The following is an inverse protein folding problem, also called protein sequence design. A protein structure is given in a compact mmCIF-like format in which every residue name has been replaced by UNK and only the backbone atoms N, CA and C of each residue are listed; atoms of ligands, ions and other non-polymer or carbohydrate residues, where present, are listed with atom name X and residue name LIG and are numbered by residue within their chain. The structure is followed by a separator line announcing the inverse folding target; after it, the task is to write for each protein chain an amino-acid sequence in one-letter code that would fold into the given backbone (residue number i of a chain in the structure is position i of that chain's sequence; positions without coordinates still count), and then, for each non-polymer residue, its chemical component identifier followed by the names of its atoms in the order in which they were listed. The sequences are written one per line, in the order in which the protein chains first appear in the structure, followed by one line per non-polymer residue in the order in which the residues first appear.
data_IF_184862447689
#
_entry.id   IF_184862447689
#
_cell.length_a   1.000
_cell.length_b   1.000
_cell.length_c   1.000
_cell.angle_alpha   90.00
_cell.angle_beta   90.00
_cell.angle_gamma   90.00
#
_symmetry.space_group_name_H-M   'P 1'
#
loop_
_entity.id
_entity.type
_entity.pdbx_description
1 polymer ?
#
# COMPACT_ATOMS: atom_id res chain seq x y z
N UNK A 1 -13.00 78.16 0.79
CA UNK A 1 -13.66 77.39 0.23
C UNK A 1 -15.23 77.23 0.83
N UNK A 2 -16.16 77.41 0.63
CA UNK A 2 -17.35 76.66 0.67
C UNK A 2 -17.85 75.32 1.87
N UNK A 3 -18.77 75.28 2.74
CA UNK A 3 -19.51 76.17 3.24
C UNK A 3 -20.34 75.58 4.68
N UNK A 4 -20.88 76.20 5.97
CA UNK A 4 -21.81 76.69 6.03
C UNK A 4 -23.14 76.06 7.23
N UNK A 5 -22.61 76.13 7.84
CA UNK A 5 -23.89 75.81 9.06
C UNK A 5 -24.83 74.38 8.40
N UNK A 6 -25.79 73.65 10.15
CA UNK A 6 -26.56 74.34 10.67
C UNK A 6 -26.67 72.68 11.52
N UNK A 7 -27.07 73.25 13.38
CA UNK A 7 -27.46 72.19 13.66
C UNK A 7 -28.67 72.21 14.12
N UNK A 8 -29.48 71.19 14.42
CA UNK A 8 -30.66 70.80 15.99
C UNK A 8 -31.81 69.04 15.51
N UNK A 9 -30.93 68.59 16.45
CA UNK A 9 -32.34 68.22 17.70
C UNK A 9 -33.25 67.30 16.76
N UNK A 10 -33.14 66.27 17.24
CA UNK A 10 -34.24 65.26 18.15
C UNK A 10 -35.63 65.28 18.00
N UNK A 11 -36.04 63.92 17.47
CA UNK A 11 -37.23 63.30 18.13
C UNK A 11 -37.36 61.77 17.71
N UNK A 12 -37.77 61.14 18.97
CA UNK A 12 -37.65 59.66 18.88
C UNK A 12 -39.03 59.52 18.98
N UNK A 13 -39.95 58.36 18.08
CA UNK A 13 -41.01 57.68 18.14
C UNK A 13 -41.22 56.16 17.46
N UNK A 14 -41.31 54.88 18.88
CA UNK A 14 -42.35 54.95 19.44
C UNK A 14 -43.07 53.66 18.62
N UNK A 15 -43.15 52.85 18.06
CA UNK A 15 -44.50 51.21 18.29
C UNK A 15 -44.86 51.28 17.07
N UNK A 16 -44.32 49.19 16.41
CA UNK A 16 -45.59 48.86 16.56
C UNK A 16 -45.05 47.33 16.61
N UNK A 17 -45.81 47.10 17.93
CA UNK A 17 -46.05 45.54 17.89
C UNK A 17 -46.61 45.04 16.72
N UNK A 18 -47.21 43.92 15.90
CA UNK A 18 -47.78 42.95 15.67
C UNK A 18 -47.40 41.63 16.21
N UNK A 19 -48.69 41.03 16.76
CA UNK A 19 -48.36 39.65 17.21
C UNK A 19 -49.42 39.22 16.05
N UNK A 20 -48.99 38.13 15.34
CA UNK A 20 -49.73 36.97 14.67
C UNK A 20 -49.53 35.62 14.86
N UNK A 21 -50.64 35.96 15.54
CA UNK A 21 -51.02 34.10 15.91
C UNK A 21 -51.36 33.54 15.06
N UNK A 22 -50.88 32.71 13.84
CA UNK A 22 -50.99 31.75 13.24
C UNK A 22 -51.00 30.75 13.36
N UNK A 23 -52.03 30.12 13.88
CA UNK A 23 -52.27 28.93 14.11
C UNK A 23 -52.24 28.17 12.57
N UNK A 24 -51.66 27.27 11.72
CA UNK A 24 -51.94 26.69 10.67
C UNK A 24 -51.36 25.34 11.41
N UNK A 25 -52.63 24.20 10.77
CA UNK A 25 -52.20 23.03 11.34
C UNK A 25 -52.34 22.74 9.20
N UNK A 26 -51.64 21.43 9.80
CA UNK A 26 -51.48 20.60 8.21
C UNK A 26 -50.62 20.58 7.39
N UNK A 27 -49.51 20.46 7.12
CA UNK A 27 -48.46 19.68 6.53
C UNK A 27 -47.33 18.69 6.91
N UNK A 28 -47.55 17.27 7.20
CA UNK A 28 -46.31 16.70 7.24
C UNK A 28 -45.56 16.83 6.14
N UNK A 29 -44.84 17.77 6.21
CA UNK A 29 -43.73 17.77 5.07
C UNK A 29 -42.97 17.44 5.84
N UNK A 30 -41.99 15.61 5.64
CA UNK A 30 -41.20 15.10 5.65
C UNK A 30 -40.41 15.93 5.16
N UNK A 31 -39.27 17.00 5.64
CA UNK A 31 -38.01 17.70 5.43
C UNK A 31 -37.65 16.41 5.38
N UNK A 32 -37.56 15.52 4.20
CA UNK A 32 -36.39 14.57 4.24
C UNK A 32 -34.97 15.41 4.42
N UNK A 33 -34.18 15.71 5.13
CA UNK A 33 -32.92 15.88 5.45
C UNK A 33 -32.29 15.01 4.06
N UNK A 34 -31.86 15.41 3.06
CA UNK A 34 -30.63 15.17 1.96
C UNK A 34 -29.98 15.01 2.84
N UNK A 35 -29.59 13.74 3.18
CA UNK A 35 -28.50 13.07 3.66
C UNK A 35 -27.13 13.37 2.20
N UNK A 36 -26.37 13.99 3.04
CA UNK A 36 -25.38 14.55 2.47
C UNK A 36 -24.82 13.34 1.44
N UNK A 37 -24.51 12.94 0.22
CA UNK A 37 -23.82 11.59 -0.34
C UNK A 37 -22.54 11.30 0.37
N UNK A 38 -22.27 10.32 0.58
CA UNK A 38 -20.33 9.69 1.02
C UNK A 38 -20.18 9.73 -0.13
N UNK A 39 -18.75 9.57 0.13
CA UNK A 39 -17.40 9.36 -1.14
C UNK A 39 -18.05 8.00 -1.33
N UNK A 40 -18.30 6.92 -1.00
CA UNK A 40 -18.93 5.67 -1.04
C UNK A 40 -20.13 5.81 -2.14
N UNK A 41 -21.39 6.20 -1.92
CA UNK A 41 -22.60 6.81 -2.65
C UNK A 41 -21.82 7.27 -4.23
N UNK A 42 -20.85 8.09 -3.88
CA UNK A 42 -20.42 8.98 -5.11
C UNK A 42 -19.89 7.87 -6.17
N UNK A 43 -18.82 6.47 -5.89
CA UNK A 43 -18.49 5.67 -6.29
C UNK A 43 -19.24 4.81 -7.12
N UNK A 44 -20.59 4.27 -5.86
CA UNK A 44 -21.38 3.84 -6.43
C UNK A 44 -22.47 4.12 -7.85
N UNK A 45 -22.44 5.35 -7.54
CA UNK A 45 -22.89 5.94 -8.70
C UNK A 45 -22.17 6.05 -10.21
N UNK A 46 -21.08 6.12 -9.47
CA UNK A 46 -20.05 6.40 -10.98
C UNK A 46 -19.60 4.66 -11.62
N UNK A 47 -20.04 3.97 -10.90
CA UNK A 47 -20.08 2.69 -10.83
C UNK A 47 -18.23 2.50 -11.45
N UNK A 48 -17.79 3.21 -10.83
CA UNK A 48 -15.75 2.56 -11.20
C UNK A 48 -15.30 2.77 -9.78
N UNK A 49 -14.06 2.73 -9.53
CA UNK A 49 -13.09 2.55 -8.42
C UNK A 49 -11.75 3.05 -9.34
N UNK A 50 -11.46 4.07 -8.65
CA UNK A 50 -9.84 4.49 -8.74
C UNK A 50 -8.94 4.15 -8.27
N UNK A 51 -8.09 3.30 -8.72
CA UNK A 51 -6.45 2.75 -7.97
C UNK A 51 -5.67 3.04 -8.63
N UNK A 52 -4.53 3.87 -7.65
CA UNK A 52 -3.09 4.03 -7.90
C UNK A 52 -2.08 3.37 -7.74
N UNK A 53 -1.43 2.36 -8.40
CA UNK A 53 -0.54 1.68 -8.81
C UNK A 53 0.94 1.68 -9.50
N UNK A 54 1.89 1.25 -8.95
CA UNK A 54 2.97 1.93 -10.08
C UNK A 54 3.13 1.23 -11.84
N UNK A 55 2.68 -0.43 -11.93
CA UNK A 55 3.20 -0.69 -12.86
C UNK A 55 5.02 -1.35 -13.14
N UNK A 56 5.58 -1.22 -11.81
CA UNK A 56 7.11 -1.37 -12.18
C UNK A 56 7.39 -2.51 -11.15
N UNK A 57 6.80 -2.57 -9.98
CA UNK A 57 7.17 -3.43 -8.70
C UNK A 57 6.47 -4.92 -9.35
N UNK A 58 7.31 -5.67 -10.09
CA UNK A 58 7.55 -7.33 -10.07
C UNK A 58 7.41 -7.98 -9.02
N UNK A 59 6.55 -9.03 -8.28
CA UNK A 59 5.50 -9.19 -9.22
C UNK A 59 4.09 -8.81 -8.88
N UNK A 60 4.16 -7.74 -7.81
CA UNK A 60 2.74 -7.45 -7.17
C UNK A 60 1.98 -6.22 -8.35
N UNK A 61 2.83 -5.17 -9.25
CA UNK A 61 2.14 -4.64 -10.28
C UNK A 61 3.18 -4.05 -11.02
N UNK A 62 2.87 -5.00 -12.52
CA UNK A 62 4.17 -5.17 -13.45
C UNK A 62 3.12 -4.85 -14.34
N UNK A 63 3.98 -4.62 -15.94
CA UNK A 63 3.42 -5.30 -17.32
C UNK A 63 3.83 -6.70 -17.57
N UNK A 64 3.17 -7.11 -17.90
CA UNK A 64 3.55 -8.63 -18.41
C UNK A 64 4.64 -8.65 -19.61
N UNK A 65 5.56 -9.89 -19.14
CA UNK A 65 6.25 -9.48 -20.56
C UNK A 65 5.78 -10.06 -21.92
N UNK A 66 6.15 -8.55 -23.10
CA UNK A 66 5.57 -8.82 -24.26
C UNK A 66 4.20 -8.41 -24.31
N UNK A 67 3.63 -7.94 -23.37
CA UNK A 67 2.04 -7.01 -23.32
C UNK A 67 1.86 -5.63 -22.62
N UNK A 68 1.17 -5.05 -22.72
CA UNK A 68 0.93 -3.62 -22.47
C UNK A 68 -0.39 -4.03 -21.36
N UNK A 69 -0.60 -4.99 -21.11
CA UNK A 69 -1.55 -5.50 -19.79
C UNK A 69 -1.05 -5.27 -18.37
N UNK A 70 -1.61 -4.76 -17.35
CA UNK A 70 -0.63 -4.27 -16.39
C UNK A 70 -1.39 -5.66 -15.65
N UNK A 71 -1.03 -6.21 -14.35
CA UNK A 71 -1.12 -7.39 -13.58
C UNK A 71 0.02 -7.24 -12.84
N UNK A 72 -0.43 -8.59 -11.40
CA UNK A 72 0.57 -8.58 -10.84
C UNK A 72 -0.40 -8.86 -9.25
N UNK A 73 0.40 -9.57 -8.61
CA UNK A 73 -0.78 -10.00 -7.26
C UNK A 73 -1.69 -8.99 -6.86
N UNK A 74 -1.29 -7.97 -6.43
CA UNK A 74 -2.31 -6.77 -5.70
C UNK A 74 -3.72 -6.07 -6.77
N UNK A 75 -2.83 -6.19 -8.49
CA UNK A 75 -3.70 -5.85 -9.61
C UNK A 75 -4.70 -6.53 -9.82
N UNK A 76 -4.70 -7.87 -9.59
CA UNK A 76 -5.52 -9.00 -9.81
C UNK A 76 -6.06 -8.75 -8.46
N UNK A 77 -5.76 -8.87 -7.01
CA UNK A 77 -6.66 -8.95 -6.05
C UNK A 77 -7.68 -7.57 -6.10
N UNK A 78 -6.77 -6.43 -6.01
CA UNK A 78 -7.95 -5.16 -6.79
C UNK A 78 -8.80 -5.37 -7.90
N UNK A 79 -8.44 -6.02 -8.93
CA UNK A 79 -9.60 -6.65 -9.85
C UNK A 79 -10.91 -7.38 -9.21
N UNK A 80 -10.41 -8.35 -8.46
CA UNK A 80 -11.33 -9.37 -7.63
C UNK A 80 -12.41 -8.36 -6.75
N UNK A 81 -11.47 -7.54 -6.59
CA UNK A 81 -12.74 -6.63 -5.36
C UNK A 81 -13.30 -5.89 -6.41
N UNK A 82 -13.23 -4.89 -7.55
CA UNK A 82 -13.96 -4.60 -8.02
C UNK A 82 -14.83 -5.62 -8.87
N UNK A 83 -14.56 -6.82 -9.54
CA UNK A 83 -15.90 -7.61 -9.73
C UNK A 83 -17.08 -7.97 -8.38
N UNK A 84 -16.69 -7.88 -6.94
CA UNK A 84 -17.15 -8.70 -6.19
C UNK A 84 -17.60 -7.75 -5.30
N UNK A 85 -17.42 -6.44 -6.00
CA UNK A 85 -18.25 -5.22 -5.75
C UNK A 85 -19.17 -4.61 -6.39
N UNK A 86 -19.22 -5.33 -7.32
CA UNK A 86 -19.65 -4.95 -9.11
C UNK A 86 -19.75 -3.49 -9.47
N UNK A 87 -17.83 -3.40 -9.24
CA UNK A 87 -17.27 -2.09 -10.03
C UNK A 87 -16.57 -2.06 -10.68
N UNK A 88 -16.24 -1.37 -11.75
CA UNK A 88 -15.16 -1.14 -13.12
C UNK A 88 -13.82 -0.56 -12.09
N UNK A 89 -12.82 -1.74 -12.78
CA UNK A 89 -11.34 -1.00 -11.73
C UNK A 89 -10.86 0.21 -12.74
N UNK A 90 -10.13 1.31 -11.97
CA UNK A 90 -9.70 1.90 -13.33
C UNK A 90 -8.50 2.28 -12.71
N UNK A 91 -7.55 1.55 -12.96
CA UNK A 91 -5.93 1.78 -12.63
C UNK A 91 -5.31 3.29 -13.24
N UNK A 92 -4.37 4.01 -12.29
CA UNK A 92 -3.97 5.42 -12.28
C UNK A 92 -2.09 4.56 -12.26
N UNK A 93 -1.26 5.17 -13.47
CA UNK A 93 -0.19 4.57 -12.74
C UNK A 93 0.77 5.49 -12.02
N UNK A 94 0.92 5.78 -11.20
CA UNK A 94 1.62 6.87 -10.70
C UNK A 94 3.27 6.64 -9.26
N UNK A 95 3.99 7.45 -8.97
CA UNK A 95 5.45 7.18 -8.09
C UNK A 95 4.46 7.50 -7.00
N UNK A 96 5.33 6.44 -5.80
CA UNK A 96 4.89 6.29 -5.02
C UNK A 96 4.06 7.47 -4.09
N UNK A 97 5.08 8.54 -3.79
CA UNK A 97 4.88 9.88 -3.17
C UNK A 97 3.89 10.65 -3.47
N UNK A 98 3.68 10.36 -5.13
CA UNK A 98 2.39 10.56 -5.83
C UNK A 98 0.86 10.17 -5.42
N UNK A 99 0.97 9.07 -5.11
CA UNK A 99 -0.13 7.89 -5.05
C UNK A 99 -0.72 8.07 -3.52
N UNK A 100 0.11 8.37 -2.51
CA UNK A 100 -0.29 8.34 -1.60
C UNK A 100 -0.62 9.55 -1.45
N UNK A 101 -0.10 10.49 -2.09
CA UNK A 101 -0.90 12.39 -2.06
C UNK A 101 -2.15 12.21 -2.61
N UNK A 102 -2.30 11.28 -4.03
CA UNK A 102 -3.90 11.51 -4.74
C UNK A 102 -4.98 10.70 -3.82
N UNK A 103 -4.30 9.19 -3.19
CA UNK A 103 -5.25 8.94 -2.23
C UNK A 103 -5.83 9.74 -1.35
N UNK A 104 -5.18 10.98 -0.49
CA UNK A 104 -5.15 11.51 1.04
C UNK A 104 -6.24 12.87 0.41
N UNK A 105 -5.77 13.61 -0.97
CA UNK A 105 -6.83 14.32 -1.61
C UNK A 105 -7.88 13.63 -2.22
N UNK A 106 -7.84 12.67 -2.20
CA UNK A 106 -9.57 12.16 -2.71
C UNK A 106 -9.44 12.19 -4.43
N UNK A 107 -8.21 12.34 -5.24
CA UNK A 107 -8.03 11.85 -6.67
C UNK A 107 -8.01 10.88 -6.76
N UNK A 108 -7.72 9.32 -5.92
CA UNK A 108 -8.10 7.89 -6.67
C UNK A 108 -8.84 7.82 -5.18
N UNK A 109 -8.91 6.26 -5.32
CA UNK A 109 -10.10 6.41 -3.99
C UNK A 109 -9.04 4.62 -3.48
N UNK A 110 -8.17 4.24 -3.84
CA UNK A 110 -7.44 3.22 -3.68
C UNK A 110 -5.57 3.47 -3.99
N UNK A 111 -5.08 3.20 -3.45
CA UNK A 111 -3.38 2.91 -3.72
C UNK A 111 -3.36 1.64 -3.41
N UNK A 112 -2.69 0.67 -4.16
CA UNK A 112 -2.65 -0.88 -4.25
C UNK A 112 -0.74 -1.04 -4.82
N UNK A 113 -0.10 -0.97 -4.09
CA UNK A 113 1.34 -1.38 -4.15
C UNK A 113 2.46 -1.55 -3.68
N UNK A 114 2.22 -2.65 -2.84
CA UNK A 114 3.00 -3.14 -1.75
C UNK A 114 3.49 -2.32 -0.74
N UNK A 115 2.30 -1.64 0.06
CA UNK A 115 2.47 -0.18 0.76
C UNK A 115 2.52 -1.37 2.02
N UNK A 116 3.75 -1.37 2.86
CA UNK A 116 3.45 -1.87 4.31
C UNK A 116 2.50 -1.09 5.30
N UNK A 117 2.15 -1.95 6.01
CA UNK A 117 1.06 -1.12 7.14
C UNK A 117 1.70 -1.20 8.10
N UNK A 118 2.26 0.64 8.70
CA UNK A 118 3.29 0.64 9.60
C UNK A 118 1.74 1.86 10.24
N UNK A 119 2.54 2.10 11.61
CA UNK A 119 1.79 2.91 12.99
C UNK A 119 1.79 4.11 12.47
N UNK A 120 3.01 5.14 11.37
CA UNK A 120 3.42 6.50 10.88
C UNK A 120 2.17 6.66 9.91
N UNK A 121 2.05 5.43 9.01
CA UNK A 121 0.88 5.48 7.79
C UNK A 121 -0.62 5.85 8.17
N UNK A 122 -0.78 4.72 9.19
CA UNK A 122 -1.90 4.56 9.80
C UNK A 122 -2.56 6.48 10.86
N UNK A 123 -1.41 7.26 10.75
CA UNK A 123 -1.97 8.23 11.75
C UNK A 123 -2.50 9.20 10.21
N UNK A 124 -2.45 8.55 8.86
CA UNK A 124 -2.64 9.78 7.85
C UNK A 124 -3.86 8.98 6.58
N UNK A 125 -3.96 7.65 6.92
CA UNK A 125 -4.68 6.56 5.95
C UNK A 125 -5.58 5.43 6.76
N UNK A 126 -6.29 4.84 6.03
CA UNK A 126 -6.78 3.60 6.80
C UNK A 126 -6.43 2.86 5.55
N UNK A 127 -6.20 1.54 6.49
CA UNK A 127 -5.53 0.54 5.60
C UNK A 127 -6.71 -0.47 5.65
N UNK A 128 -6.60 -1.71 4.50
CA UNK A 128 -6.80 -2.85 4.93
C UNK A 128 -6.69 -3.61 5.59
N UNK A 129 -7.68 -4.79 5.52
CA UNK A 129 -7.59 -6.19 6.88
C UNK A 129 -6.23 -7.15 5.53
N UNK A 130 -4.97 -6.96 6.28
CA UNK A 130 -3.47 -7.44 5.67
C UNK A 130 -4.07 -8.73 4.26
N UNK A 131 -3.51 -8.85 3.48
CA UNK A 131 -3.97 -9.65 2.22
C UNK A 131 -2.45 -10.21 2.20
N UNK A 132 -1.15 -9.87 2.57
CA UNK A 132 0.04 -10.07 2.11
C UNK A 132 0.84 -10.04 3.33
N UNK A 133 1.54 -11.05 3.88
CA UNK A 133 2.57 -11.11 5.11
C UNK A 133 3.91 -11.87 4.21
N UNK A 134 4.88 -10.25 4.55
CA UNK A 134 6.49 -10.72 4.70
C UNK A 134 6.98 -10.42 5.38
N UNK A 135 8.25 -10.64 5.53
CA UNK A 135 9.45 -10.87 6.12
C UNK A 135 11.14 -10.65 5.35
N UNK A 136 11.82 -10.05 6.06
CA UNK A 136 13.11 -9.89 5.28
C UNK A 136 14.07 -11.56 5.41
N UNK A 137 15.20 -11.85 4.45
CA UNK A 137 15.52 -12.98 4.88
C UNK A 137 17.32 -12.42 3.94
N UNK A 138 18.05 -13.92 3.98
CA UNK A 138 19.32 -13.83 3.34
C UNK A 138 19.23 -14.76 2.57
N UNK A 139 19.83 -14.27 1.11
CA UNK A 139 21.00 -15.03 0.08
C UNK A 139 22.08 -15.03 0.57
N UNK A 140 22.69 -16.81 0.91
CA UNK A 140 23.93 -16.79 0.48
C UNK A 140 24.50 -17.72 0.52
N UNK A 141 25.58 -18.37 0.27
CA UNK A 141 26.32 -19.60 -0.53
C UNK A 141 25.39 -20.92 0.27
N UNK A 142 25.13 -21.82 -1.02
CA UNK A 142 24.99 -23.16 -0.24
C UNK A 142 25.91 -23.64 0.77
N UNK A 143 27.02 -24.16 0.29
CA UNK A 143 28.22 -24.62 0.72
C UNK A 143 28.62 -24.66 2.21
N UNK A 144 28.59 -23.19 2.91
CA UNK A 144 28.57 -22.61 3.92
C UNK A 144 27.73 -21.62 4.44
N UNK A 145 26.97 -21.33 4.14
CA UNK A 145 26.06 -20.36 4.13
C UNK A 145 26.56 -18.78 4.46
N UNK A 146 27.96 -18.92 3.74
CA UNK A 146 28.90 -17.87 3.84
C UNK A 146 29.42 -17.85 5.40
N UNK A 147 29.58 -18.30 6.03
CA UNK A 147 30.07 -18.66 7.51
C UNK A 147 28.75 -17.20 8.41
N UNK A 148 27.61 -16.94 8.33
CA UNK A 148 26.65 -16.70 8.64
C UNK A 148 26.00 -17.44 9.30
N UNK A 149 25.67 -16.72 10.50
CA UNK A 149 24.47 -18.19 11.51
C UNK A 149 23.43 -17.03 11.68
N UNK A 150 23.71 -15.79 12.51
CA UNK A 150 22.87 -14.41 12.95
C UNK A 150 23.26 -13.41 12.05
N UNK A 151 22.65 -12.30 12.32
CA UNK A 151 22.80 -10.84 11.94
C UNK A 151 23.67 -9.93 12.46
N UNK A 152 24.48 -10.72 13.32
CA UNK A 152 25.86 -10.03 14.55
C UNK A 152 26.80 -10.62 13.26
N UNK A 153 26.25 -11.97 12.63
CA UNK A 153 28.06 -12.26 11.70
C UNK A 153 27.65 -11.57 10.49
N UNK A 154 26.65 -10.36 10.53
CA UNK A 154 26.97 -9.61 8.94
C UNK A 154 28.18 -8.83 8.85
N UNK A 155 28.79 -8.81 9.91
CA UNK A 155 29.79 -7.50 10.53
C UNK A 155 31.27 -8.04 9.57
N UNK A 156 31.64 -7.02 8.83
CA UNK A 156 32.84 -7.16 7.62
C UNK A 156 32.56 -7.99 6.80
N UNK A 157 30.46 -8.64 6.78
CA UNK A 157 30.77 -9.22 5.01
C UNK A 157 30.66 -8.03 4.12
N UNK A 158 30.49 -8.94 2.82
CA UNK A 158 30.58 -8.42 1.61
C UNK A 158 28.58 -8.17 1.49
N UNK A 159 27.68 -7.14 1.77
CA UNK A 159 26.25 -7.42 1.03
C UNK A 159 26.05 -6.74 -0.12
N UNK A 160 25.33 -7.11 -0.82
CA UNK A 160 25.07 -6.59 -2.59
C UNK A 160 23.78 -6.51 -2.33
N UNK A 161 23.65 -5.82 -3.49
CA UNK A 161 21.73 -5.66 -3.24
C UNK A 161 21.34 -3.59 -3.74
N UNK A 162 20.05 -3.45 -3.63
CA UNK A 162 19.99 -2.41 -3.85
C UNK A 162 20.41 -1.04 -2.59
N UNK A 163 21.31 -0.13 -2.77
CA UNK A 163 21.80 0.40 -2.47
C UNK A 163 20.89 1.65 -1.05
N UNK A 164 19.59 2.25 -1.99
CA UNK A 164 18.76 2.76 -1.11
C UNK A 164 17.78 2.02 -0.53
N UNK A 165 17.93 0.80 -0.72
CA UNK A 165 16.95 -0.26 0.37
C UNK A 165 17.10 -0.25 1.67
N UNK A 166 16.03 -0.42 2.18
CA UNK A 166 15.82 -0.45 3.62
C UNK A 166 16.51 -1.54 4.05
N UNK A 167 16.89 -2.90 3.57
CA UNK A 167 17.28 -4.20 3.35
C UNK A 167 18.87 -3.88 3.51
N UNK A 168 19.35 -2.89 2.77
CA UNK A 168 20.84 -2.65 2.59
C UNK A 168 21.13 -1.30 3.50
N UNK A 169 19.89 -0.98 4.29
CA UNK A 169 20.09 -0.29 5.11
C UNK A 169 20.58 -1.04 6.62
N UNK A 170 19.83 -2.12 6.63
CA UNK A 170 19.98 -3.00 7.70
C UNK A 170 21.16 -3.93 8.03
N UNK A 171 21.65 -4.36 6.65
CA UNK A 171 23.16 -4.70 6.40
C UNK A 171 24.32 -3.83 6.62
N UNK A 172 24.19 -2.74 6.73
CA UNK A 172 25.01 -1.72 7.21
C UNK A 172 25.08 -1.30 8.89
N UNK A 173 23.69 -1.47 9.24
CA UNK A 173 23.56 -1.43 10.87
C UNK A 173 23.86 -2.37 11.60
N UNK A 174 24.00 -3.83 11.15
CA UNK A 174 24.77 -4.73 11.64
C UNK A 174 26.04 -5.30 11.05
N UNK A 175 26.80 -3.66 10.39
CA UNK A 175 28.09 -3.39 10.34
C UNK A 175 28.89 -4.33 9.01
N UNK A 176 28.01 -4.86 8.35
CA UNK A 176 28.36 -5.35 6.46
C UNK A 176 29.01 -4.25 5.95
N UNK A 177 30.13 -4.44 5.02
CA UNK A 177 30.29 -3.64 3.87
C UNK A 177 29.58 -3.67 3.10
N UNK A 178 28.68 -2.65 2.08
CA UNK A 178 28.03 -2.51 1.02
C UNK A 178 29.21 -2.83 0.27
N UNK A 179 28.84 -3.41 -1.14
CA UNK A 179 29.49 -3.76 -2.36
C UNK A 179 28.37 -2.76 -3.35
N UNK A 180 29.14 -1.34 -3.97
CA UNK A 180 28.34 -0.78 -4.73
C UNK A 180 28.27 -1.26 -6.13
N UNK A 181 27.06 -1.42 -6.59
CA UNK A 181 27.29 -1.63 -8.44
C UNK A 181 26.90 -0.39 -9.31
N UNK A 182 27.81 -0.21 -10.33
CA UNK A 182 27.02 0.78 -11.18
C UNK A 182 26.01 1.13 -11.62
N UNK A 183 24.98 -0.37 -12.34
CA UNK A 183 24.54 -0.97 -12.95
C UNK A 183 24.27 -2.50 -13.39
N UNK A 184 23.85 -3.20 -12.00
CA UNK A 184 23.76 -4.51 -11.79
C UNK A 184 22.42 -5.33 -12.02
N UNK A 185 22.13 -6.00 -13.00
CA UNK A 185 21.16 -7.28 -12.81
C UNK A 185 21.00 -7.92 -11.15
N UNK A 186 19.74 -8.40 -11.44
CA UNK A 186 19.69 -9.67 -10.43
C UNK A 186 20.26 -10.69 -10.62
N UNK A 187 20.57 -11.28 -11.80
CA UNK A 187 21.64 -12.38 -11.96
C UNK A 187 22.73 -12.09 -11.29
N UNK A 188 23.32 -10.63 -11.19
CA UNK A 188 24.59 -10.19 -11.09
C UNK A 188 25.24 -9.74 -9.61
N UNK A 189 23.97 -9.73 -8.73
CA UNK A 189 24.12 -9.64 -7.76
C UNK A 189 24.35 -11.50 -6.66
N UNK A 190 23.54 -12.36 -7.42
CA UNK A 190 23.20 -13.62 -6.91
C UNK A 190 24.51 -14.51 -7.36
N UNK A 191 24.68 -14.36 -8.89
CA UNK A 191 26.18 -14.46 -9.17
C UNK A 191 27.49 -14.50 -7.91
N UNK A 192 27.36 -13.13 -7.84
CA UNK A 192 28.64 -12.75 -6.98
C UNK A 192 28.42 -13.45 -5.93
N UNK A 193 27.03 -14.03 -5.09
CA UNK A 193 27.26 -14.67 -3.91
C UNK A 193 27.72 -16.48 -4.28
N UNK A 194 27.33 -16.42 -5.31
CA UNK A 194 27.76 -17.73 -5.44
C UNK A 194 29.10 -18.05 -5.71
N UNK A 195 30.13 -17.49 -6.27
CA UNK A 195 31.57 -17.44 -6.40
C UNK A 195 32.20 -16.71 -5.32
N UNK A 196 31.60 -16.56 -4.37
CA UNK A 196 32.11 -15.66 -3.28
C UNK A 196 32.73 -14.47 -3.65
N UNK A 197 32.24 -13.76 -4.73
CA UNK A 197 32.69 -12.28 -4.59
C UNK A 197 31.80 -11.38 -3.75
N UNK A 198 30.71 -11.49 -3.32
CA UNK A 198 30.33 -10.76 -2.29
C UNK A 198 29.64 -12.51 -1.32
N UNK A 199 29.00 -11.96 -0.27
CA UNK A 199 29.11 -13.03 0.92
C UNK A 199 27.35 -13.24 0.84
N UNK A 200 26.36 -11.67 0.89
CA UNK A 200 25.00 -12.40 1.25
C UNK A 200 24.39 -11.17 0.16
N UNK A 201 22.69 -11.20 0.35
CA UNK A 201 22.08 -10.61 -0.38
C UNK A 201 20.54 -10.22 0.93
N UNK A 202 20.58 -9.22 1.31
CA UNK A 202 19.26 -9.02 2.54
C UNK A 202 18.08 -8.73 1.41
N UNK A 203 17.10 -9.23 1.30
CA UNK A 203 15.83 -8.77 0.41
C UNK A 203 14.64 -9.52 1.16
N UNK A 204 13.39 -9.13 0.78
CA UNK A 204 12.20 -10.02 0.78
C UNK A 204 12.11 -11.42 1.14
N UNK A 205 11.60 -12.37 1.83
CA UNK A 205 11.70 -13.40 1.48
C UNK A 205 11.09 -14.41 0.12
N UNK A 206 10.02 -13.61 -0.47
CA UNK A 206 9.42 -14.06 -1.41
C UNK A 206 9.74 -13.72 -2.89
N UNK A 207 10.10 -12.23 -2.82
CA UNK A 207 11.32 -12.53 -3.82
C UNK A 207 12.47 -13.29 -4.09
N UNK A 208 12.96 -13.38 -2.93
CA UNK A 208 14.15 -14.32 -2.43
C UNK A 208 14.15 -16.11 -3.35
N UNK A 209 12.62 -16.42 -3.26
CA UNK A 209 12.43 -17.58 -3.61
C UNK A 209 12.12 -17.45 -4.68
N UNK A 210 11.54 -16.54 -5.26
CA UNK A 210 11.58 -16.15 -7.04
C UNK A 210 13.04 -16.10 -7.36
N UNK A 211 13.80 -15.63 -7.20
CA UNK A 211 14.99 -15.50 -7.44
C UNK A 211 16.00 -16.72 -7.55
N UNK A 212 15.56 -17.36 -6.44
CA UNK A 212 16.00 -19.05 -6.42
C UNK A 212 15.71 -19.96 -7.57
N UNK A 213 14.34 -19.45 -7.75
CA UNK A 213 13.54 -20.38 -8.71
C UNK A 213 13.45 -20.24 -9.77
N UNK A 214 14.16 -18.96 -10.64
CA UNK A 214 15.07 -17.93 -11.61
C UNK A 214 16.03 -18.90 -12.48
N UNK A 215 17.36 -18.91 -10.96
CA UNK A 215 18.77 -19.59 -11.63
C UNK A 215 18.71 -20.81 -10.69
N UNK A 216 18.19 -21.73 -10.55
CA UNK A 216 18.28 -23.13 -9.88
C UNK A 216 20.34 -24.08 -9.90
N UNK A 217 20.91 -23.21 -10.81
CA UNK A 217 22.39 -23.81 -11.28
C UNK A 217 23.12 -23.04 -10.22
N UNK A 218 22.69 -22.05 -9.37
CA UNK A 218 23.28 -20.87 -8.64
C UNK A 218 23.73 -21.96 -7.24
N UNK A 219 25.34 -22.09 -6.99
CA UNK A 219 25.16 -22.39 -5.04
C UNK A 219 24.95 -21.59 -4.55
N UNK A 220 23.53 -21.17 -4.44
CA UNK A 220 22.57 -20.18 -3.55
C UNK A 220 21.72 -20.71 -2.53
N UNK A 221 21.73 -20.41 -1.34
CA UNK A 221 20.17 -20.41 -0.58
C UNK A 221 19.73 -18.90 -0.02
N UNK A 222 18.67 -19.39 0.56
CA UNK A 222 17.92 -18.51 1.67
C UNK A 222 18.30 -19.09 2.72
N UNK A 223 18.99 -18.38 3.79
CA UNK A 223 19.29 -18.61 5.04
C UNK A 223 18.30 -18.93 6.21
N UNK A 224 18.65 -20.51 6.36
CA UNK A 224 16.91 -21.27 7.23
C UNK A 224 16.75 -20.53 8.59
N UNK A 225 17.49 -19.88 9.14
CA UNK A 225 17.31 -19.16 10.27
C UNK A 225 17.49 -17.50 10.44
N UNK A 226 17.97 -17.06 9.27
CA UNK A 226 17.66 -15.51 9.13
C UNK A 226 16.36 -14.67 8.68
N UNK A 227 15.51 -14.45 9.63
CA UNK A 227 14.54 -13.92 9.69
C UNK A 227 14.35 -12.32 10.24
N UNK A 228 13.63 -11.64 9.93
CA UNK A 228 13.35 -10.37 9.94
C UNK A 228 12.80 -9.59 9.59
N UNK A 229 12.03 -8.27 10.65
CA UNK A 229 11.16 -7.19 9.99
C UNK A 229 10.19 -7.62 8.92
N UNK A 230 9.03 -8.39 10.34
CA UNK A 230 7.84 -8.42 9.91
C UNK A 230 6.97 -7.83 8.59
N UNK A 231 6.43 -7.83 7.87
CA UNK A 231 5.63 -6.71 7.26
C UNK A 231 3.92 -7.52 6.58
N UNK A 232 3.29 -6.53 6.55
CA UNK A 232 2.15 -6.67 6.60
C UNK A 232 1.91 -5.85 5.59
N UNK A 233 1.20 -6.28 4.59
CA UNK A 233 0.49 -5.28 3.36
C UNK A 233 -0.89 -5.44 3.08
N UNK A 234 -1.32 -3.93 2.92
CA UNK A 234 -3.12 -3.81 2.48
C UNK A 234 -3.12 -2.67 1.70
N UNK A 235 -4.25 -2.46 1.33
CA UNK A 235 -4.69 -1.64 0.38
C UNK A 235 -5.12 0.03 0.94
N UNK A 236 -4.20 1.08 0.54
CA UNK A 236 -4.83 2.29 1.03
C UNK A 236 -5.62 2.94 0.82
N UNK A 237 -6.18 3.66 2.07
CA UNK A 237 -7.59 4.38 1.34
C UNK A 237 -7.63 5.74 2.00
N UNK A 238 -8.13 6.87 1.84
CA UNK A 238 -8.35 8.16 2.62
C UNK A 238 -8.98 7.59 3.84
N UNK A 239 -8.49 8.56 4.91
CA UNK A 239 -8.80 8.75 6.22
C UNK A 239 -10.23 8.55 6.83
N UNK A 240 -10.52 9.38 5.79
CA UNK A 240 -11.89 9.83 6.04
C UNK A 240 -12.63 9.11 5.50
N UNK A 241 -12.81 8.23 4.77
CA UNK A 241 -13.62 7.65 4.07
C UNK A 241 -13.40 5.97 4.10
N UNK A 242 -14.39 6.19 5.94
CA UNK A 242 -14.35 4.42 6.50
C UNK A 242 -15.49 3.69 5.75
N UNK A 243 -16.33 4.40 4.92
CA UNK A 243 -17.74 3.25 4.25
C UNK A 243 -16.76 2.58 3.66
N UNK A 244 -15.90 3.34 2.23
CA UNK A 244 -15.47 2.22 1.56
C UNK A 244 -14.23 1.39 2.12
N UNK A 245 -13.84 1.36 3.14
CA UNK A 245 -12.65 0.62 3.93
C UNK A 245 -14.19 -0.70 4.48
N UNK A 246 -14.80 -0.43 4.76
CA UNK A 246 -15.89 -1.52 5.56
C UNK A 246 -16.27 -2.08 4.42
N UNK A 247 -16.60 -1.60 2.93
CA UNK A 247 -16.94 -2.37 2.02
C UNK A 247 -15.91 -3.48 1.55
N UNK A 248 -14.50 -2.76 1.15
CA UNK A 248 -13.23 -3.08 0.30
C UNK A 248 -12.76 -4.42 1.48
N UNK A 249 -12.91 -4.20 3.43
CA UNK A 249 -12.78 -5.04 4.28
C UNK A 249 -13.83 -6.13 4.01
N UNK A 250 -14.53 -5.95 3.78
CA UNK A 250 -15.61 -7.19 3.90
C UNK A 250 -15.58 -8.22 2.55
N UNK A 251 -15.28 -7.73 1.62
CA UNK A 251 -14.40 -8.19 -0.16
C UNK A 251 -13.72 -8.74 0.19
N UNK A 252 -12.33 -8.39 0.55
CA UNK A 252 -11.28 -9.22 1.48
C UNK A 252 -11.16 -10.15 2.04
N UNK A 253 -12.22 -10.01 3.09
CA UNK A 253 -12.50 -11.08 4.46
C UNK A 253 -12.49 -12.26 3.67
N UNK A 254 -13.86 -12.05 2.67
CA UNK A 254 -14.60 -13.51 1.81
C UNK A 254 -13.45 -14.05 0.99
N UNK A 255 -12.38 -13.10 0.26
CA UNK A 255 -11.69 -13.76 -0.69
C UNK A 255 -10.26 -14.12 0.13
N UNK A 256 -10.06 -14.04 1.57
CA UNK A 256 -9.47 -14.42 2.41
C UNK A 256 -9.77 -16.17 2.53
N UNK A 257 -11.54 -16.11 3.47
CA UNK A 257 -12.05 -16.90 3.78
C UNK A 257 -12.02 -18.50 2.12
N UNK A 258 -12.36 -17.67 1.14
CA UNK A 258 -12.56 -19.07 -0.09
C UNK A 258 -11.30 -19.40 -0.50
N UNK A 259 -10.35 -18.47 -0.05
CA UNK A 259 -8.65 -19.01 -0.81
C UNK A 259 -8.89 -17.80 -2.00
N UNK A 260 -9.58 -17.40 -2.99
CA UNK A 260 -9.31 -16.51 -3.63
C UNK A 260 -7.85 -15.59 -3.67
N UNK A 261 -7.45 -15.28 -2.39
CA UNK A 261 -6.51 -14.59 -2.78
C UNK A 261 -5.16 -15.86 -2.46
N UNK A 262 -5.09 -16.48 -1.84
CA UNK A 262 -4.18 -17.40 -2.19
C UNK A 262 -3.81 -18.54 -3.32
N UNK A 263 -5.23 -18.17 -3.90
CA UNK A 263 -4.93 -19.07 -5.74
C UNK A 263 -4.11 -18.01 -6.25
N UNK A 264 -4.59 -16.76 -5.91
CA UNK A 264 -3.97 -15.29 -6.87
C UNK A 264 -2.19 -15.61 -6.23
N UNK A 265 -2.12 -15.56 -5.43
CA UNK A 265 -1.06 -15.60 -4.44
C UNK A 265 0.03 -16.79 -5.53
N UNK A 266 -0.61 -17.97 -5.24
CA UNK A 266 -0.06 -19.10 -5.58
C UNK A 266 1.20 -18.85 -7.42
N UNK A 267 0.05 -17.94 -8.33
CA UNK A 267 0.17 -17.95 -9.49
C UNK A 267 1.38 -16.50 -9.70
N UNK A 268 1.98 -15.67 -8.85
CA UNK A 268 2.56 -14.72 -9.01
C UNK A 268 3.99 -15.21 -8.43
N UNK A 269 3.80 -15.77 -7.41
CA UNK A 269 4.99 -16.05 -6.12
C UNK A 269 5.40 -17.94 -6.56
N UNK A 270 5.06 -18.40 -7.49
CA UNK A 270 5.71 -19.79 -7.48
C UNK A 270 5.15 -20.57 -6.95
N UNK A 271 3.63 -20.52 -6.69
CA UNK A 271 3.09 -21.67 -6.03
C UNK A 271 3.29 -21.65 -4.74
N UNK A 272 3.45 -20.26 -3.83
CA UNK A 272 3.20 -20.00 -2.88
C UNK A 272 2.26 -19.16 -2.49
N UNK A 273 1.68 -19.07 -0.96
CA UNK A 273 0.50 -18.62 -0.79
C UNK A 273 1.34 -16.91 0.40
N UNK A 274 1.03 -16.11 0.13
CA UNK A 274 1.45 -15.09 1.16
C UNK A 274 0.42 -14.26 1.96
N UNK A 275 -0.68 -15.06 2.00
CA UNK A 275 -1.86 -14.54 3.53
C UNK A 275 -1.64 -15.29 4.78
N UNK A 276 -0.64 -16.46 4.69
CA UNK A 276 -0.03 -16.80 5.69
C UNK A 276 0.85 -16.23 6.72
N UNK A 277 0.09 -15.81 8.14
CA UNK A 277 1.34 -15.10 8.71
C UNK A 277 2.56 -16.17 9.23
N UNK A 278 3.56 -15.77 9.40
CA UNK A 278 4.68 -15.95 9.34
C UNK A 278 5.23 -15.27 11.22
N UNK A 279 5.13 -16.31 12.33
CA UNK A 279 5.57 -16.62 13.31
C UNK A 279 7.02 -15.73 13.64
N UNK A 280 7.56 -14.81 13.36
CA UNK A 280 9.15 -14.32 13.34
C UNK A 280 9.03 -14.64 15.36
N UNK A 281 10.03 -15.35 16.02
CA UNK A 281 10.51 -14.48 16.87
C UNK A 281 11.33 -13.13 16.81
N UNK A 282 11.28 -12.05 17.34
CA UNK A 282 11.85 -10.98 17.73
C UNK A 282 13.20 -10.91 18.44
#
# INVERSE_FOLDING_TARGET
MKKLFWSKKLSMVAGLAIVSLLSACGNDEDTATEEEKSAWDEIQEEGSLTVATSGTLFPTSYRSEGSDELTGFEVEVVREIGERLELEIEFTELGFDEMLTSVQTGQVDLAANDIEITEDREENFIFSTPFKYSYGTAIVRSGDLSGIETLEDLEGKKAAGASTSVYMQMAREYGAEEVVYDNATNETYLRDVAIGRTDVILNDYYLQTLALAAFPELEITIHPDLKYSPSEVGVVMNKDNSELADNVNGVIEEMLEDGTIAEISAEFFNGADVTEKVNIEE
#
